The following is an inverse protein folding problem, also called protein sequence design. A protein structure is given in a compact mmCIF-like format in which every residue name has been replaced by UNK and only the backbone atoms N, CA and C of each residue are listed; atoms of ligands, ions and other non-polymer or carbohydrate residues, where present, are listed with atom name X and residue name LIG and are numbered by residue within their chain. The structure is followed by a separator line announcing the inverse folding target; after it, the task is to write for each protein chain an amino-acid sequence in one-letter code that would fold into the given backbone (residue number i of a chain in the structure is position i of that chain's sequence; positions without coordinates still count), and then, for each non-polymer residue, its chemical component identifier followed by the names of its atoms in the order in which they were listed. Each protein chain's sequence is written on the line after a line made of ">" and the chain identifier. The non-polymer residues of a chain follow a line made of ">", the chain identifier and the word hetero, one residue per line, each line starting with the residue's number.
data_IF_677099126304
#
_entry.id   IF_677099126304
#
_cell.length_a   1.000
_cell.length_b   1.000
_cell.length_c   1.000
_cell.angle_alpha   90.00
_cell.angle_beta   90.00
_cell.angle_gamma   90.00
#
_symmetry.space_group_name_H-M   'P 1'
#
loop_
_entity.id
_entity.type
_entity.pdbx_description
1 polymer ?
#
# COMPACT_ATOMS: atom_id res chain seq x y z
N UNK A 1 3.46 0.32 13.54
CA UNK A 1 4.50 -0.35 12.50
C UNK A 1 3.54 -1.80 11.95
N UNK A 2 2.75 -2.03 13.21
CA UNK A 2 1.82 -3.04 13.13
C UNK A 2 0.43 -2.88 11.92
N UNK A 3 0.14 -1.66 11.91
CA UNK A 3 -0.71 -1.39 11.21
C UNK A 3 -0.23 -1.12 9.41
N UNK A 4 0.75 -1.23 9.50
CA UNK A 4 1.12 -0.99 7.88
C UNK A 4 1.60 -2.50 7.68
N UNK A 5 2.06 -3.59 8.64
CA UNK A 5 2.49 -4.82 8.22
C UNK A 5 0.86 -5.91 8.23
N UNK A 6 -0.05 -5.29 8.70
CA UNK A 6 -1.43 -5.57 8.76
C UNK A 6 -2.10 -5.29 7.30
N UNK A 7 -2.14 -4.01 6.81
CA UNK A 7 -2.14 -3.69 5.65
C UNK A 7 -1.53 -4.49 4.33
N UNK A 8 -0.33 -5.00 4.52
CA UNK A 8 0.43 -5.78 3.78
C UNK A 8 -0.32 -7.34 4.05
N UNK A 9 -0.33 -7.30 4.94
CA UNK A 9 -0.95 -8.93 5.36
C UNK A 9 -1.98 -8.93 4.12
N UNK A 10 -3.39 -8.50 4.67
CA UNK A 10 -4.68 -8.25 4.02
C UNK A 10 -4.53 -7.96 2.59
N UNK A 11 -3.52 -7.15 2.02
CA UNK A 11 -3.75 -6.64 0.36
C UNK A 11 -2.39 -6.81 -0.26
N UNK A 12 -1.24 -7.12 0.23
CA UNK A 12 -0.52 -7.67 -0.74
C UNK A 12 0.42 -6.16 -1.13
N UNK A 13 -0.22 -5.27 -0.83
CA UNK A 13 0.27 -3.65 -1.04
C UNK A 13 1.63 -3.54 -0.94
N UNK A 14 2.60 -3.62 -2.27
CA UNK A 14 4.33 -3.50 -2.11
C UNK A 14 4.56 -2.15 -1.62
N UNK A 15 3.73 -0.90 -1.70
CA UNK A 15 4.31 0.23 -0.81
C UNK A 15 3.83 0.16 0.67
N UNK A 16 2.90 -0.64 1.17
CA UNK A 16 2.70 -0.78 2.68
C UNK A 16 3.98 -1.76 3.59
N UNK A 17 4.38 -2.68 2.49
CA UNK A 17 5.60 -3.72 2.93
C UNK A 17 6.80 -2.77 2.94
N UNK A 18 7.36 -2.03 1.57
CA UNK A 18 8.34 -1.03 1.46
C UNK A 18 8.44 -0.04 2.76
N UNK A 19 6.59 0.96 3.22
CA UNK A 19 7.15 2.02 3.94
C UNK A 19 7.22 1.53 5.56
N UNK A 20 6.45 0.09 5.95
CA UNK A 20 6.95 -0.57 7.17
C UNK A 20 8.12 -1.17 7.22
N UNK A 21 9.31 -1.82 6.30
CA UNK A 21 10.50 -1.67 6.43
C UNK A 21 11.12 -0.90 6.39
N UNK A 22 11.33 0.72 5.91
CA UNK A 22 12.00 1.71 5.76
C UNK A 22 11.73 2.39 6.83
N UNK A 23 10.19 2.56 7.90
CA UNK A 23 9.97 2.99 9.04
C UNK A 23 10.74 2.70 9.98
N UNK A 24 10.82 0.94 9.79
CA UNK A 24 11.37 0.13 11.03
C UNK A 24 12.94 0.50 11.02
N UNK A 25 13.28 1.07 10.25
CA UNK A 25 15.27 1.30 9.40
C UNK A 25 15.47 2.28 10.47
N UNK A 26 14.49 3.62 9.84
CA UNK A 26 14.74 4.57 10.05
C UNK A 26 14.27 4.93 12.05
N UNK A 27 13.68 4.49 12.72
CA UNK A 27 13.40 4.01 13.70
C UNK A 27 14.40 3.51 14.53
N UNK A 28 15.21 2.47 14.11
CA UNK A 28 15.86 1.32 14.69
C UNK A 28 15.14 0.67 15.71
N UNK A 29 13.87 -0.10 15.05
CA UNK A 29 12.48 -0.37 15.59
C UNK A 29 12.89 -2.12 14.68
N UNK A 30 12.17 -3.41 15.39
CA UNK A 30 12.28 -4.37 14.78
C UNK A 30 11.22 -4.37 13.65
N UNK A 31 11.82 -5.04 12.36
CA UNK A 31 10.83 -5.18 11.00
C UNK A 31 10.31 -6.14 11.72
N UNK A 32 8.92 -6.23 11.27
CA UNK A 32 7.71 -6.89 11.49
C UNK A 32 8.23 -8.24 10.43
N UNK A 33 7.77 -9.78 10.81
CA UNK A 33 8.11 -10.53 10.17
C UNK A 33 7.92 -10.73 9.09
N UNK A 34 6.58 -10.68 8.58
CA UNK A 34 5.89 -10.70 7.73
C UNK A 34 6.13 -9.77 6.36
N UNK A 35 6.64 -8.75 7.21
CA UNK A 35 7.58 -7.54 6.25
C UNK A 35 9.03 -8.03 5.41
N UNK A 36 9.81 -8.63 6.63
CA UNK A 36 10.95 -9.09 7.13
C UNK A 36 11.07 -10.21 5.36
N UNK A 37 10.29 -11.18 5.88
CA UNK A 37 10.22 -12.22 5.19
C UNK A 37 9.57 -11.82 3.45
N UNK A 38 8.90 -11.38 3.01
CA UNK A 38 8.31 -10.84 1.85
C UNK A 38 9.52 -10.25 1.05
N UNK A 39 10.21 -8.85 1.91
CA UNK A 39 11.47 -8.22 1.30
C UNK A 39 12.38 -9.17 1.19
N UNK A 40 12.88 -10.46 1.96
CA UNK A 40 13.73 -11.25 1.98
C UNK A 40 13.55 -12.41 0.28
N UNK A 41 12.36 -12.85 0.38
CA UNK A 41 12.10 -13.73 -0.71
C UNK A 41 12.06 -12.97 -1.85
N UNK A 42 11.29 -11.54 -2.09
CA UNK A 42 11.32 -10.45 -3.11
C UNK A 42 13.41 -10.65 -3.72
N UNK A 43 13.77 -9.84 -2.32
CA UNK A 43 15.44 -9.69 -2.47
C UNK A 43 15.72 -11.03 -3.69
N UNK A 44 15.53 -12.32 -2.97
CA UNK A 44 15.95 -13.62 -3.68
C UNK A 44 15.80 -13.91 -4.60
N UNK A 45 14.65 -13.48 -5.21
CA UNK A 45 14.20 -13.47 -6.87
C UNK A 45 14.43 -12.85 -7.82
N UNK A 46 14.64 -11.41 -7.04
CA UNK A 46 15.46 -10.34 -8.51
C UNK A 46 16.74 -10.36 -8.33
N UNK A 47 17.70 -11.49 -7.23
CA UNK A 47 18.74 -11.59 -7.05
C UNK A 47 19.40 -13.03 -8.50
N UNK A 48 18.68 -13.81 -8.55
CA UNK A 48 18.96 -15.17 -9.31
C UNK A 48 19.11 -14.72 -10.57
N UNK A 49 18.42 -13.59 -11.44
CA UNK A 49 19.65 -13.34 -13.20
C UNK A 49 20.99 -12.63 -12.73
N UNK A 50 21.23 -11.67 -11.41
CA UNK A 50 22.07 -11.34 -11.24
C UNK A 50 23.63 -12.27 -11.09
N UNK A 51 22.94 -13.38 -10.32
CA UNK A 51 23.63 -14.60 -9.94
C UNK A 51 24.19 -15.53 -10.74
N UNK A 52 23.05 -15.70 -11.81
CA UNK A 52 23.50 -16.25 -13.17
C UNK A 52 24.51 -15.96 -13.77
N UNK A 53 24.29 -14.34 -14.05
CA UNK A 53 25.26 -13.74 -15.09
C UNK A 53 26.59 -13.55 -14.26
N UNK A 54 26.79 -13.18 -12.75
CA UNK A 54 28.03 -13.68 -12.13
C UNK A 54 28.40 -14.86 -12.62
N UNK A 55 27.72 -16.33 -12.72
CA UNK A 55 28.53 -17.35 -12.83
C UNK A 55 28.48 -17.57 -14.93
N UNK A 56 29.14 -16.62 -15.34
CA UNK A 56 29.10 -16.11 -16.52
C UNK A 56 27.98 -16.72 -17.73
N UNK A 57 26.96 -16.31 -17.43
CA UNK A 57 25.55 -16.05 -18.31
C UNK A 57 25.50 -15.14 -18.80
N UNK A 58 26.26 -14.81 -19.79
CA UNK A 58 26.05 -13.45 -20.54
C UNK A 58 24.73 -13.02 -21.14
N UNK A 59 23.73 -13.75 -21.24
CA UNK A 59 22.38 -13.51 -21.57
C UNK A 59 21.61 -13.19 -20.28
N UNK A 60 21.99 -13.11 -19.09
CA UNK A 60 21.60 -13.50 -17.65
C UNK A 60 21.53 -11.83 -17.88
N UNK A 61 19.88 -11.20 -17.51
CA UNK A 61 19.19 -10.07 -17.48
C UNK A 61 17.92 -9.89 -16.23
N UNK A 62 17.76 -9.01 -15.80
CA UNK A 62 16.40 -8.96 -15.24
C UNK A 62 15.58 -7.66 -16.14
N UNK A 63 14.41 -8.13 -16.51
CA UNK A 63 13.68 -7.43 -16.64
C UNK A 63 12.21 -6.31 -15.74
N UNK A 64 11.24 -5.90 -16.49
CA UNK A 64 10.80 -5.70 -15.56
C UNK A 64 9.52 -6.45 -15.60
N UNK A 65 9.39 -7.70 -16.71
CA UNK A 65 8.41 -8.44 -16.36
C UNK A 65 8.96 -9.23 -14.80
N UNK A 66 10.20 -9.80 -14.72
CA UNK A 66 11.08 -10.17 -13.83
C UNK A 66 10.56 -9.57 -12.48
N UNK A 67 10.75 -8.10 -12.42
CA UNK A 67 10.64 -7.37 -11.35
C UNK A 67 8.89 -7.73 -10.60
N UNK A 68 8.22 -7.33 -12.00
CA UNK A 68 6.82 -7.65 -11.56
C UNK A 68 6.09 -8.99 -11.24
N UNK A 69 6.84 -9.59 -11.58
CA UNK A 69 6.41 -11.75 -11.20
C UNK A 69 7.43 -11.96 -10.17
N UNK A 70 8.28 -11.52 -9.40
CA UNK A 70 8.99 -11.32 -8.45
C UNK A 70 8.01 -10.79 -7.11
N UNK A 71 7.29 -9.57 -7.47
CA UNK A 71 6.52 -9.43 -6.56
C UNK A 71 5.27 -9.77 -6.22
N UNK A 72 4.84 -10.83 -7.27
CA UNK A 72 3.30 -11.49 -7.34
C UNK A 72 2.52 -10.27 -8.16
N UNK A 73 2.56 -9.71 -8.98
CA UNK A 73 1.99 -9.29 -9.69
C UNK A 73 1.59 -9.35 -11.29
N UNK A 74 2.39 -11.18 -11.56
CA UNK A 74 2.57 -11.46 -12.39
C UNK A 74 1.18 -12.59 -13.25
N UNK A 75 -0.03 -12.82 -12.63
CA UNK A 75 -0.49 -13.84 -13.25
C UNK A 75 -1.92 -13.08 -12.23
N UNK A 76 -2.95 -12.77 -12.65
CA UNK A 76 -4.58 -12.64 -12.37
C UNK A 76 -4.73 -11.41 -11.41
N UNK A 77 -3.90 -10.89 -10.38
CA UNK A 77 -3.94 -9.53 -9.79
C UNK A 77 -3.98 -8.39 -10.34
N UNK A 78 -4.66 -7.63 -10.66
CA UNK A 78 -4.41 -6.07 -10.74
C UNK A 78 -4.13 -5.61 -9.87
N UNK A 79 -2.67 -6.09 -8.90
CA UNK A 79 -2.23 -5.13 -8.11
C UNK A 79 -1.72 -3.83 -8.22
N UNK A 80 -1.88 -3.38 -9.80
CA UNK A 80 -1.39 -2.11 -10.05
C UNK A 80 -2.50 -1.21 -10.00
N UNK A 81 -3.24 -1.78 -10.13
CA UNK A 81 -5.21 -1.76 -10.65
C UNK A 81 -5.35 -0.74 -8.59
N UNK A 82 -4.76 -2.12 -8.16
CA UNK A 82 -5.17 -2.23 -7.02
C UNK A 82 -4.33 -0.94 -5.85
N UNK A 83 -3.35 -0.84 -5.84
CA UNK A 83 -2.76 0.49 -5.74
C UNK A 83 -3.05 1.31 -5.95
N UNK A 84 -3.70 2.00 -7.49
CA UNK A 84 -3.86 3.10 -8.04
C UNK A 84 -5.58 3.55 -7.27
N UNK A 85 -6.18 2.22 -7.24
CA UNK A 85 -7.20 2.63 -5.97
C UNK A 85 -6.88 2.97 -4.38
N UNK A 86 -5.84 1.94 -4.28
CA UNK A 86 -5.62 2.66 -2.72
C UNK A 86 -5.43 3.76 -2.41
N UNK A 87 -4.52 4.49 -3.24
CA UNK A 87 -3.85 5.46 -3.61
C UNK A 87 -4.63 6.52 -3.35
N UNK A 88 -5.60 6.49 -4.43
CA UNK A 88 -6.89 7.29 -4.72
C UNK A 88 -7.19 7.46 -3.46
N UNK A 89 -8.30 6.02 -2.77
CA UNK A 89 -8.77 6.02 -1.48
C UNK A 89 -8.14 6.69 -0.36
N UNK A 90 -6.87 6.95 -0.37
CA UNK A 90 -6.21 7.29 1.09
C UNK A 90 -5.99 9.23 0.64
N UNK A 91 -5.92 9.44 -0.78
CA UNK A 91 -6.05 11.05 -1.07
C UNK A 91 -7.67 11.48 -0.44
N UNK A 92 -8.23 10.75 -0.97
CA UNK A 92 -10.18 11.03 -0.75
C UNK A 92 -9.86 11.30 0.92
N UNK A 93 -9.67 10.36 1.56
CA UNK A 93 -9.96 10.35 3.14
C UNK A 93 -8.96 11.03 3.75
N UNK A 94 -7.61 11.83 2.67
CA UNK A 94 -6.77 12.76 3.44
C UNK A 94 -6.96 13.91 3.40
N UNK A 95 -7.96 14.26 2.15
CA UNK A 95 -8.44 15.50 1.39
C UNK A 95 -9.76 15.90 2.92
N UNK A 96 -10.79 14.76 3.09
CA UNK A 96 -11.82 14.78 3.49
C UNK A 96 -11.07 15.45 5.04
N UNK A 97 -10.57 14.75 5.73
CA UNK A 97 -9.70 15.20 7.06
C UNK A 97 -9.25 16.42 7.28
N UNK A 98 -8.45 16.87 6.11
CA UNK A 98 -8.17 18.16 6.04
C UNK A 98 -8.90 19.20 5.94
N UNK A 99 -10.22 19.40 5.03
CA UNK A 99 -10.84 20.18 5.27
C UNK A 99 -12.11 20.30 6.60
N UNK A 100 -12.19 19.32 7.17
CA UNK A 100 -12.91 18.94 8.78
C UNK A 100 -12.02 19.34 9.48
N UNK A 101 -10.80 19.27 9.45
CA UNK A 101 -9.72 20.28 10.43
C UNK A 101 -9.37 21.42 10.39
N UNK A 102 -9.61 21.87 9.16
CA UNK A 102 -9.86 23.15 8.81
C UNK A 102 -11.21 23.98 9.19
N UNK A 103 -12.23 23.28 9.65
CA UNK A 103 -13.79 23.48 10.46
C UNK A 103 -14.55 23.79 9.35
N UNK A 104 -14.25 23.33 7.57
CA UNK A 104 -15.64 22.44 6.89
C UNK A 104 -16.20 22.30 7.32
N UNK A 105 -17.44 21.95 7.39
CA UNK A 105 -18.72 21.20 7.72
C UNK A 105 -18.27 19.88 7.08
N UNK A 106 -19.05 18.78 7.54
CA UNK A 106 -18.93 17.44 7.15
C UNK A 106 -19.89 17.69 5.44
N UNK A 107 -20.57 17.96 5.70
CA UNK A 107 -21.57 17.52 4.37
C UNK A 107 -21.22 18.63 3.33
N UNK A 108 -20.32 19.80 3.99
CA UNK A 108 -19.85 20.49 2.77
C UNK A 108 -18.64 19.85 2.15
N UNK A 109 -17.86 19.03 2.85
CA UNK A 109 -16.80 18.27 2.42
C UNK A 109 -16.99 17.28 1.54
N UNK A 110 -18.02 16.58 1.81
CA UNK A 110 -18.66 15.20 0.72
C UNK A 110 -18.71 16.00 -0.28
N UNK A 111 -19.69 17.10 -0.25
CA UNK A 111 -20.10 17.39 -1.72
C UNK A 111 -19.04 17.81 -2.45
N UNK A 112 -17.84 18.65 -2.16
CA UNK A 112 -16.44 18.80 -2.51
C UNK A 112 -15.90 18.03 -3.14
N UNK A 113 -15.64 16.89 -1.91
CA UNK A 113 -15.30 15.23 -2.65
C UNK A 113 -16.29 14.62 -3.60
N UNK A 114 -17.26 14.80 -3.84
CA UNK A 114 -18.33 13.93 -4.85
C UNK A 114 -17.94 15.29 -6.14
N UNK A 115 -17.86 16.31 -6.21
CA UNK A 115 -17.23 16.95 -7.66
C UNK A 115 -15.93 17.26 -7.95
N UNK A 116 -14.86 17.23 -6.75
CA UNK A 116 -13.89 16.96 -7.41
C UNK A 116 -13.33 15.44 -7.78
N UNK A 117 -13.73 14.71 -7.39
CA UNK A 117 -13.12 13.28 -7.89
C UNK A 117 -14.35 12.30 -8.96
N UNK A 118 -15.29 13.13 -8.85
CA UNK A 118 -16.57 12.97 -9.89
C UNK A 118 -16.98 11.62 -9.12
N UNK A 119 -17.38 11.08 -7.96
CA UNK A 119 -17.71 10.18 -7.17
C UNK A 119 -19.13 10.05 -6.61
N UNK A 120 -19.95 9.08 -6.61
CA UNK A 120 -21.52 9.11 -5.70
C UNK A 120 -21.16 9.32 -4.66
N UNK A 121 -22.01 9.64 -3.73
CA UNK A 121 -21.95 9.69 -2.36
C UNK A 121 -21.92 8.67 -1.50
N UNK A 122 -22.83 7.57 -2.14
CA UNK A 122 -21.92 6.41 -1.84
C UNK A 122 -20.97 5.67 -1.85
N UNK A 123 -20.24 5.89 -3.17
CA UNK A 123 -18.77 5.38 -3.00
C UNK A 123 -17.61 6.59 -1.95
N UNK A 124 -17.90 7.87 -1.86
CA UNK A 124 -17.57 8.70 -1.20
C UNK A 124 -17.64 8.19 0.82
N UNK A 125 -18.66 8.19 0.96
CA UNK A 125 -18.96 7.16 1.91
C UNK A 125 -18.65 5.83 2.50
N UNK A 126 -18.85 4.71 1.34
CA UNK A 126 -17.99 4.02 1.75
C UNK A 126 -16.55 3.50 1.93
N UNK A 127 -15.96 4.84 1.09
CA UNK A 127 -14.27 4.76 1.03
C UNK A 127 -14.15 5.46 3.05
N UNK A 128 -14.80 6.10 3.25
CA UNK A 128 -14.94 7.06 4.53
C UNK A 128 -15.32 5.91 5.94
N UNK A 129 -16.26 4.97 5.77
CA UNK A 129 -16.37 4.45 6.49
C UNK A 129 -15.80 2.98 6.82
N UNK A 130 -14.87 2.33 5.66
CA UNK A 130 -14.11 1.72 5.56
C UNK A 130 -13.02 2.31 6.45
N UNK A 131 -12.19 3.85 5.78
CA UNK A 131 -11.35 3.91 6.66
C UNK A 131 -11.98 4.28 8.38
N UNK A 132 -12.96 4.64 8.72
CA UNK A 132 -12.98 4.85 9.96
C UNK A 132 -13.09 3.77 10.77
N UNK A 133 -13.97 2.23 9.93
CA UNK A 133 -13.69 1.04 10.37
C UNK A 133 -11.75 0.45 10.88
N UNK A 134 -11.00 0.95 9.75
CA UNK A 134 -9.79 0.56 10.37
C UNK A 134 -9.52 1.13 11.37
N UNK A 135 -9.49 2.29 11.52
CA UNK A 135 -9.19 3.11 12.38
C UNK A 135 -9.83 3.00 13.71
N UNK A 136 -11.14 2.58 14.17
CA UNK A 136 -12.09 2.00 14.59
C UNK A 136 -11.11 0.62 15.76
N UNK A 137 -10.76 -0.10 14.83
CA UNK A 137 -10.17 -1.80 15.12
C UNK A 137 -8.71 -1.16 15.62
N UNK A 138 -8.46 -0.24 15.62
CA UNK A 138 -6.93 0.25 16.01
C UNK A 138 -6.59 1.35 17.51
N UNK A 139 -7.73 1.55 18.02
CA UNK A 139 -7.64 2.58 19.02
C UNK A 139 -8.92 1.13 20.04
N UNK A 140 -8.30 -0.22 21.02
CA UNK A 140 -9.07 -0.51 22.16
C UNK A 140 -9.09 0.47 22.74
N UNK A 141 -10.80 0.10 23.27
CA UNK A 141 -11.46 0.69 23.86
C UNK A 141 -11.01 -0.16 25.29
N UNK A 142 -10.35 0.89 25.89
CA UNK A 142 -9.85 0.56 27.35
C UNK A 142 -11.18 1.33 28.23
#
# INVERSE_FOLDING_TARGET
>A
MTELAGVFHATHNPAAAWLAFYLAKKHNLPVPEIVANEIERFAAEVSKPLVAAWNGDGRARITTKDITTAWGCGRGTKLAQALRLSRRAASIVGEYWEKITSGVRPTDALSALMDDHNLSDKAVEELLTAARKKRDMDTPTF
#
